data_IF_272975776633
#
_entry.id   IF_272975776633
#
_cell.length_a   1.000
_cell.length_b   1.000
_cell.length_c   1.000
_cell.angle_alpha   90.00
_cell.angle_beta   90.00
_cell.angle_gamma   90.00
#
_symmetry.space_group_name_H-M   'P 1'
#
loop_
_entity.id
_entity.type
_entity.pdbx_description
1 polymer ?
#
# COMPACT_ATOMS: atom_id res chain seq x y z
N UNK A 1 47.85 -35.45 37.61
CA UNK A 1 47.74 -35.56 36.31
C UNK A 1 46.18 -35.32 36.41
N UNK A 2 46.08 -33.88 36.08
CA UNK A 2 44.54 -33.49 36.15
C UNK A 2 44.42 -33.16 34.38
N UNK A 3 42.97 -34.06 33.79
CA UNK A 3 42.74 -33.81 32.47
C UNK A 3 41.95 -33.43 32.13
N UNK A 4 41.97 -31.94 31.58
CA UNK A 4 41.69 -30.78 31.42
C UNK A 4 40.23 -31.32 30.29
N UNK A 5 39.41 -31.64 31.04
CA UNK A 5 37.96 -31.98 29.84
C UNK A 5 37.64 -30.63 29.30
N UNK A 6 38.04 -30.33 28.01
CA UNK A 6 37.61 -29.64 26.99
C UNK A 6 36.53 -29.87 27.20
N UNK A 7 35.68 -28.54 27.58
CA UNK A 7 34.10 -28.09 27.39
C UNK A 7 34.03 -28.39 26.02
N UNK A 8 33.20 -29.58 25.17
CA UNK A 8 32.97 -29.76 23.50
C UNK A 8 31.85 -28.47 23.23
N UNK A 9 32.99 -27.58 22.69
CA UNK A 9 32.23 -27.12 21.84
C UNK A 9 31.13 -27.30 20.98
N UNK A 10 29.87 -26.77 21.07
CA UNK A 10 28.88 -27.45 20.45
C UNK A 10 28.99 -26.51 19.23
N UNK A 11 28.78 -26.46 17.86
CA UNK A 11 29.14 -25.47 17.26
C UNK A 11 27.64 -25.06 16.91
N UNK A 12 28.12 -23.51 17.90
CA UNK A 12 26.74 -22.72 17.79
C UNK A 12 26.33 -21.86 16.87
N UNK A 13 25.15 -22.63 16.00
CA UNK A 13 24.59 -21.97 15.14
C UNK A 13 24.38 -20.59 14.99
N UNK A 14 25.11 -19.45 14.12
CA UNK A 14 24.67 -17.99 14.31
C UNK A 14 23.21 -18.07 14.56
N UNK A 15 22.73 -16.78 15.29
CA UNK A 15 21.10 -17.03 15.41
C UNK A 15 20.28 -16.65 14.37
N UNK A 16 21.14 -15.60 13.70
CA UNK A 16 20.47 -15.23 12.45
C UNK A 16 20.65 -15.76 11.33
N UNK A 17 21.45 -17.22 11.48
CA UNK A 17 21.79 -17.93 10.30
C UNK A 17 20.49 -19.17 10.62
N UNK A 18 18.78 -18.33 10.01
CA UNK A 18 17.75 -18.89 10.05
C UNK A 18 17.00 -18.84 9.41
N UNK A 19 16.30 -19.14 8.31
CA UNK A 19 15.76 -18.47 7.65
C UNK A 19 14.19 -18.36 7.51
N UNK A 20 12.83 -18.02 7.04
CA UNK A 20 11.86 -17.55 7.70
C UNK A 20 11.34 -18.29 8.21
N UNK A 21 11.36 -19.65 8.37
CA UNK A 21 10.54 -20.98 8.90
C UNK A 21 11.42 -21.39 10.08
N UNK A 22 12.61 -20.08 10.75
CA UNK A 22 13.33 -21.05 11.70
C UNK A 22 14.48 -22.35 11.11
N UNK A 23 14.43 -23.02 10.04
CA UNK A 23 15.46 -23.55 9.79
C UNK A 23 16.59 -23.18 9.94
N UNK A 24 17.32 -23.87 10.52
CA UNK A 24 18.86 -23.62 10.21
C UNK A 24 19.70 -23.50 8.68
N UNK A 25 20.34 -22.79 8.75
CA UNK A 25 21.21 -22.34 7.37
C UNK A 25 22.75 -22.95 6.93
N UNK A 26 23.00 -23.44 6.62
CA UNK A 26 24.58 -23.69 6.59
C UNK A 26 25.76 -22.45 6.53
N UNK A 27 25.77 -21.98 7.66
CA UNK A 27 27.55 -20.82 7.03
C UNK A 27 28.29 -21.44 7.18
N UNK A 28 28.94 -20.41 5.59
CA UNK A 28 30.24 -20.86 5.26
C UNK A 28 31.25 -20.57 6.32
N UNK A 29 32.07 -21.80 6.11
CA UNK A 29 33.59 -21.40 6.93
C UNK A 29 33.78 -20.44 6.96
N UNK A 30 34.93 -19.40 7.59
CA UNK A 30 35.51 -18.28 7.47
C UNK A 30 34.20 -17.04 7.65
N UNK A 31 33.39 -17.03 7.84
CA UNK A 31 32.15 -15.99 8.22
C UNK A 31 32.15 -15.71 9.63
N UNK A 32 33.03 -14.46 9.35
CA UNK A 32 33.12 -13.50 10.83
C UNK A 32 31.85 -12.48 11.76
N UNK A 33 31.37 -11.92 10.29
CA UNK A 33 30.14 -10.88 10.54
C UNK A 33 29.54 -10.87 9.45
N UNK A 34 28.18 -9.93 9.69
CA UNK A 34 26.98 -10.45 9.24
C UNK A 34 27.08 -8.46 8.30
N UNK A 35 27.17 -8.51 7.21
CA UNK A 35 26.69 -7.21 6.08
C UNK A 35 24.89 -7.58 6.21
N UNK A 36 24.28 -6.77 6.85
CA UNK A 36 22.78 -6.56 6.83
C UNK A 36 22.07 -5.04 5.68
N UNK A 37 20.84 -5.63 4.86
CA UNK A 37 20.63 -4.32 3.99
C UNK A 37 19.42 -5.17 3.88
N UNK A 38 18.60 -3.40 3.95
CA UNK A 38 17.07 -3.50 4.53
C UNK A 38 16.76 -4.31 2.61
N UNK A 39 15.49 -5.03 2.71
CA UNK A 39 14.85 -5.29 1.48
C UNK A 39 14.05 -4.30 1.07
N UNK A 40 13.93 -3.77 0.48
CA UNK A 40 13.01 -3.10 -0.65
C UNK A 40 12.04 -3.19 -1.44
N UNK A 41 11.40 -3.05 -2.50
CA UNK A 41 10.75 -3.39 -3.41
C UNK A 41 11.71 -3.36 -5.04
N UNK A 42 12.65 -2.29 -4.81
CA UNK A 42 13.99 -2.03 -5.54
C UNK A 42 15.35 -2.84 -4.98
N UNK A 43 16.21 -2.29 -5.53
CA UNK A 43 17.38 -2.40 -4.39
C UNK A 43 17.49 -2.84 -3.69
N UNK A 44 18.11 -3.65 -2.29
CA UNK A 44 18.43 -3.63 -1.01
C UNK A 44 19.21 -2.25 -0.60
N UNK A 45 18.82 -1.79 0.47
CA UNK A 45 19.20 -0.60 0.99
C UNK A 45 20.43 -0.93 1.97
N UNK A 46 21.50 -0.87 2.03
CA UNK A 46 22.49 -1.21 2.92
C UNK A 46 22.36 -0.32 3.90
N UNK A 47 22.59 -0.74 5.26
CA UNK A 47 22.36 -0.15 6.44
C UNK A 47 23.82 0.25 6.78
N UNK A 48 23.92 1.70 6.82
CA UNK A 48 25.45 2.33 6.90
C UNK A 48 25.58 3.20 8.34
N UNK A 49 25.89 2.85 9.10
CA UNK A 49 26.09 3.27 10.60
C UNK A 49 26.49 4.79 10.35
N UNK A 50 26.71 5.45 11.69
CA UNK A 50 26.43 6.63 11.69
C UNK A 50 27.99 7.42 10.98
N UNK A 51 28.84 6.62 10.60
CA UNK A 51 30.01 7.47 10.14
C UNK A 51 30.21 7.15 8.64
N UNK A 52 29.12 6.58 8.21
CA UNK A 52 28.72 6.30 6.54
C UNK A 52 29.09 5.19 5.95
N UNK A 53 29.83 4.66 6.87
CA UNK A 53 29.95 3.21 6.17
C UNK A 53 29.16 1.84 6.51
N UNK A 54 29.33 1.33 5.71
CA UNK A 54 28.41 -0.64 5.82
C UNK A 54 28.93 -0.96 7.13
N UNK A 55 27.62 -1.22 8.13
CA UNK A 55 27.85 -1.40 9.62
C UNK A 55 27.97 -2.79 8.91
N UNK A 56 28.86 -3.18 10.30
CA UNK A 56 29.19 -5.01 10.49
C UNK A 56 28.59 -5.49 11.95
N UNK A 57 27.40 -6.48 11.60
CA UNK A 57 26.84 -7.00 12.79
C UNK A 57 27.95 -8.25 13.53
N UNK A 58 27.91 -8.32 14.56
CA UNK A 58 28.66 -9.53 14.91
C UNK A 58 27.94 -10.95 14.52
N UNK A 59 28.52 -12.11 14.38
CA UNK A 59 27.51 -13.05 14.18
C UNK A 59 26.62 -13.83 15.12
N UNK A 60 26.73 -13.00 17.00
CA UNK A 60 25.83 -13.52 17.91
C UNK A 60 25.19 -12.64 17.67
N UNK A 61 24.91 -11.82 16.93
CA UNK A 61 23.42 -10.44 17.01
C UNK A 61 22.29 -11.08 16.52
N UNK A 62 21.50 -10.98 17.60
CA UNK A 62 19.94 -11.73 17.62
C UNK A 62 18.65 -10.98 16.76
N UNK A 63 17.87 -11.60 16.50
CA UNK A 63 16.89 -10.87 15.39
C UNK A 63 16.13 -10.15 16.41
N UNK A 64 15.96 -10.30 17.72
CA UNK A 64 15.47 -8.75 18.91
C UNK A 64 16.48 -7.82 18.72
N UNK A 65 17.93 -7.79 19.09
CA UNK A 65 18.65 -6.91 18.64
C UNK A 65 18.50 -6.15 17.24
N UNK A 66 18.65 -7.08 16.66
CA UNK A 66 17.94 -6.04 14.87
C UNK A 66 16.94 -5.50 15.05
N UNK A 67 15.96 -5.89 15.80
CA UNK A 67 14.85 -5.15 15.53
C UNK A 67 14.59 -3.63 16.31
N UNK A 68 15.74 -3.93 17.80
CA UNK A 68 15.90 -2.41 18.32
C UNK A 68 17.12 -1.74 17.79
N UNK A 69 17.81 -2.32 16.83
CA UNK A 69 18.75 -1.48 16.31
C UNK A 69 18.38 -0.67 14.47
N UNK A 70 17.25 -1.59 14.06
CA UNK A 70 17.15 -1.27 12.64
C UNK A 70 15.53 -1.23 12.27
N UNK A 71 14.79 -1.78 13.36
CA UNK A 71 13.55 -1.89 12.81
C UNK A 71 12.86 -2.99 12.84
N UNK A 72 11.70 -2.85 12.56
CA UNK A 72 10.70 -4.26 12.29
C UNK A 72 10.81 -4.05 10.85
N UNK A 73 11.40 -5.05 9.99
CA UNK A 73 11.09 -5.26 8.20
C UNK A 73 11.90 -6.60 8.09
N UNK A 74 11.68 -7.33 6.68
CA UNK A 74 12.31 -8.11 6.29
C UNK A 74 13.97 -7.09 5.78
N UNK A 75 15.23 -8.55 6.15
CA UNK A 75 16.42 -7.80 5.56
C UNK A 75 16.92 -8.88 5.26
N UNK A 76 18.12 -8.47 4.32
CA UNK A 76 19.07 -9.68 3.42
C UNK A 76 20.81 -9.09 4.43
N UNK A 77 21.07 -10.78 4.49
CA UNK A 77 22.06 -10.84 5.32
C UNK A 77 22.71 -11.47 4.42
N UNK A 78 24.35 -10.98 4.30
CA UNK A 78 25.46 -11.56 3.97
C UNK A 78 26.51 -11.29 4.62
N UNK A 79 27.00 -13.20 4.97
CA UNK A 79 28.49 -13.40 5.19
C UNK A 79 29.67 -12.85 4.49
N UNK A 80 30.53 -12.03 5.70
CA UNK A 80 31.53 -11.33 5.42
C UNK A 80 32.73 -12.12 6.09
N UNK A 81 33.62 -12.32 5.57
CA UNK A 81 34.93 -12.94 6.16
C UNK A 81 35.62 -12.11 6.96
N UNK A 82 36.60 -12.43 8.02
CA UNK A 82 37.81 -11.57 8.72
C UNK A 82 37.92 -9.93 8.13
N UNK A 83 37.97 -10.50 7.02
CA UNK A 83 38.99 -8.78 6.51
C UNK A 83 37.52 -8.01 5.95
N UNK A 84 36.12 -8.60 6.01
CA UNK A 84 35.40 -7.78 5.62
C UNK A 84 34.42 -8.03 3.56
N UNK A 85 35.34 -9.00 3.10
CA UNK A 85 34.50 -9.59 1.96
C UNK A 85 33.53 -9.98 1.79
N UNK A 86 32.88 -9.80 1.08
CA UNK A 86 31.06 -10.53 0.83
C UNK A 86 31.65 -12.29 0.45
N UNK A 87 31.47 -13.47 1.37
CA UNK A 87 31.05 -14.81 1.14
C UNK A 87 29.82 -14.85 0.20
N UNK A 88 29.64 -15.51 -1.36
CA UNK A 88 28.78 -15.75 -1.79
C UNK A 88 27.60 -16.03 -1.23
N UNK A 89 27.16 -15.29 0.14
CA UNK A 89 26.29 -16.08 0.54
C UNK A 89 25.01 -15.35 0.92
N UNK A 90 23.78 -15.73 1.20
CA UNK A 90 22.61 -14.79 1.01
C UNK A 90 21.60 -15.15 1.67
N UNK A 91 21.19 -14.40 2.71
CA UNK A 91 19.84 -15.24 3.65
C UNK A 91 18.88 -14.09 3.73
N UNK A 92 17.60 -14.13 3.74
CA UNK A 92 16.61 -13.51 3.64
C UNK A 92 15.95 -13.47 5.40
N UNK A 93 16.19 -12.62 6.34
CA UNK A 93 15.33 -12.86 7.52
C UNK A 93 14.15 -11.86 7.56
N UNK A 94 12.75 -12.18 7.86
CA UNK A 94 11.69 -11.82 8.27
C UNK A 94 12.21 -10.93 10.11
N UNK A 95 12.23 -9.92 10.50
CA UNK A 95 12.25 -10.11 11.50
C UNK A 95 11.02 -8.84 11.94
N UNK A 96 10.18 -9.51 13.04
CA UNK A 96 9.30 -8.78 14.15
C UNK A 96 8.12 -8.77 13.55
N UNK A 97 8.19 -8.94 11.83
CA UNK A 97 6.42 -9.15 11.26
C UNK A 97 6.26 -10.23 11.29
N UNK A 98 4.98 -9.92 12.05
CA UNK A 98 4.16 -11.41 12.51
C UNK A 98 3.71 -11.86 10.60
N UNK A 99 4.06 -13.61 10.61
CA UNK A 99 4.14 -14.00 9.89
C UNK A 99 2.82 -13.47 8.86
N UNK A 100 3.22 -12.34 7.84
CA UNK A 100 2.05 -11.41 7.24
C UNK A 100 2.27 -12.64 6.04
N UNK A 101 1.04 -13.71 6.32
CA UNK A 101 1.09 -14.22 5.27
C UNK A 101 1.32 -13.73 3.42
N UNK A 102 2.09 -13.82 3.06
CA UNK A 102 2.61 -13.43 1.73
C UNK A 102 1.38 -12.92 1.04
N UNK A 103 0.30 -11.88 0.67
CA UNK A 103 -0.15 -11.33 0.39
C UNK A 103 -0.16 -10.80 -1.25
N UNK A 104 0.69 -10.52 -1.81
CA UNK A 104 1.18 -10.14 -2.61
C UNK A 104 2.80 -10.84 -3.44
N UNK A 105 3.26 -11.97 -2.77
CA UNK A 105 4.33 -12.31 -4.11
C UNK A 105 3.86 -13.63 -4.85
N UNK A 106 3.62 -13.07 -5.59
CA UNK A 106 2.95 -13.99 -7.03
C UNK A 106 3.15 -15.59 -6.64
N UNK A 107 2.27 -16.82 -7.38
CA UNK A 107 2.22 -17.85 -7.04
C UNK A 107 3.89 -18.29 -8.55
N UNK A 108 4.87 -18.18 -8.22
CA UNK A 108 6.13 -19.60 -8.70
C UNK A 108 5.78 -20.29 -8.04
N UNK A 109 5.61 -21.24 -8.99
CA UNK A 109 5.13 -22.55 -8.96
C UNK A 109 6.13 -23.60 -8.87
N UNK A 110 6.68 -23.48 -7.42
CA UNK A 110 7.67 -24.45 -6.82
C UNK A 110 6.97 -25.67 -6.64
N UNK A 111 6.63 -26.86 -7.43
CA UNK A 111 5.68 -28.12 -6.99
C UNK A 111 7.06 -28.21 -6.35
N UNK A 112 7.14 -29.10 -5.42
CA UNK A 112 7.80 -30.00 -4.53
C UNK A 112 7.10 -30.48 -3.56
N UNK A 113 7.67 -32.32 -3.87
CA UNK A 113 6.55 -33.40 -3.44
C UNK A 113 6.66 -33.98 -1.75
N UNK A 114 6.50 -34.83 -1.17
CA UNK A 114 6.93 -35.65 0.01
C UNK A 114 7.23 -35.62 1.16
N UNK A 115 6.17 -35.66 2.18
CA UNK A 115 6.23 -36.87 3.10
C UNK A 115 5.23 -37.06 4.01
N UNK A 116 4.66 -38.68 3.97
CA UNK A 116 5.20 -39.49 4.67
C UNK A 116 4.79 -39.78 5.93
N UNK A 117 3.40 -39.77 6.43
CA UNK A 117 3.60 -40.59 7.23
C UNK A 117 2.72 -41.96 7.15
N UNK A 118 2.78 -43.02 7.54
CA UNK A 118 2.08 -44.77 7.55
C UNK A 118 1.40 -44.85 8.77
N UNK A 119 0.24 -44.72 8.91
CA UNK A 119 -0.90 -45.05 9.44
C UNK A 119 -1.86 -45.60 8.89
N UNK A 120 -2.35 -46.85 8.74
CA UNK A 120 -3.41 -47.74 8.50
C UNK A 120 -4.78 -47.59 9.02
N UNK A 121 -5.74 -46.68 8.76
CA UNK A 121 -6.89 -47.11 8.42
C UNK A 121 -7.77 -45.82 7.61
N UNK A 122 -9.29 -46.41 7.41
CA UNK A 122 -9.99 -45.95 6.27
C UNK A 122 -10.76 -44.96 7.37
N UNK A 123 -9.68 -43.85 7.51
CA UNK A 123 -10.69 -42.65 8.65
C UNK A 123 -10.38 -41.33 7.98
N UNK A 124 -9.63 -41.78 6.41
CA UNK A 124 -9.06 -40.16 6.15
C UNK A 124 -9.62 -39.32 5.77
N UNK A 125 -10.82 -39.95 5.48
CA UNK A 125 -11.71 -38.68 4.56
C UNK A 125 -12.14 -37.57 5.62
N UNK A 126 -12.83 -38.08 6.56
CA UNK A 126 -13.30 -36.69 7.28
C UNK A 126 -11.94 -36.40 8.31
N UNK A 127 -11.41 -36.80 8.42
CA UNK A 127 -9.89 -35.61 8.95
C UNK A 127 -9.48 -35.15 7.73
N UNK A 128 -9.67 -35.32 6.88
CA UNK A 128 -9.27 -34.10 5.34
C UNK A 128 -10.52 -33.14 5.66
N UNK A 129 -11.41 -33.48 5.59
CA UNK A 129 -12.20 -32.82 5.74
C UNK A 129 -12.67 -31.36 6.51
N UNK A 130 -12.29 -31.95 7.85
CA UNK A 130 -12.11 -30.94 9.06
C UNK A 130 -10.97 -30.35 9.07
N UNK A 131 -10.38 -30.36 8.42
CA UNK A 131 -8.48 -30.01 8.07
C UNK A 131 -8.97 -28.51 6.92
N UNK A 132 -9.66 -29.29 5.94
CA UNK A 132 -9.91 -28.29 5.17
C UNK A 132 -11.29 -27.48 5.38
N UNK A 133 -11.80 -27.61 6.32
CA UNK A 133 -12.60 -26.49 7.00
C UNK A 133 -12.25 -25.66 7.86
N UNK A 134 -11.05 -26.40 8.17
CA UNK A 134 -10.56 -25.10 9.93
C UNK A 134 -9.33 -24.32 8.54
N UNK A 135 -8.34 -25.02 7.18
CA UNK A 135 -8.28 -23.74 7.15
C UNK A 135 -9.34 -22.93 6.01
N UNK A 136 -10.18 -23.84 5.75
CA UNK A 136 -11.53 -22.43 4.65
C UNK A 136 -11.93 -21.38 5.67
N UNK A 137 -12.17 -21.98 7.28
CA UNK A 137 -12.67 -20.83 7.99
C UNK A 137 -11.16 -19.74 8.38
N UNK A 138 -10.30 -19.96 8.38
CA UNK A 138 -8.94 -19.26 8.78
C UNK A 138 -9.00 -18.20 7.69
N UNK A 139 -9.09 -18.97 5.93
CA UNK A 139 -8.76 -18.31 4.85
C UNK A 139 -10.17 -16.87 4.85
N UNK A 140 -11.57 -17.57 5.20
CA UNK A 140 -12.36 -16.62 5.24
C UNK A 140 -12.24 -15.59 6.57
N UNK A 141 -11.97 -15.54 7.69
CA UNK A 141 -11.32 -14.47 8.62
C UNK A 141 -10.47 -13.76 8.42
N UNK A 142 -9.72 -14.14 7.69
CA UNK A 142 -8.84 -13.29 6.86
C UNK A 142 -8.97 -12.17 5.55
N UNK A 143 -10.39 -12.63 5.52
CA UNK A 143 -10.62 -12.28 4.19
C UNK A 143 -11.50 -11.05 4.86
N UNK A 144 -12.43 -11.50 6.02
CA UNK A 144 -13.31 -10.34 6.93
C UNK A 144 -12.07 -9.45 7.35
N UNK A 145 -11.35 -9.64 7.91
CA UNK A 145 -10.07 -8.86 8.49
C UNK A 145 -9.49 -7.71 7.20
N UNK A 146 -9.26 -7.97 6.15
CA UNK A 146 -8.59 -7.26 5.04
C UNK A 146 -9.49 -6.44 4.95
N UNK A 147 -11.30 -6.76 4.45
CA UNK A 147 -12.66 -5.58 4.27
C UNK A 147 -12.34 -4.80 5.09
N UNK A 148 -12.12 -5.02 6.39
CA UNK A 148 -12.30 -3.96 7.69
C UNK A 148 -11.46 -3.14 7.44
N UNK A 149 -9.64 -4.05 7.22
CA UNK A 149 -8.74 -2.40 7.04
C UNK A 149 -8.72 -1.95 6.02
N UNK A 150 -9.47 -2.53 4.78
CA UNK A 150 -9.68 -1.50 3.62
C UNK A 150 -10.56 -0.66 4.04
N UNK A 151 -11.58 -0.57 4.86
CA UNK A 151 -12.41 0.54 5.50
C UNK A 151 -12.30 1.48 5.55
N UNK A 152 -10.95 1.06 7.16
CA UNK A 152 -10.58 1.75 7.77
C UNK A 152 -9.62 2.78 7.86
N UNK A 153 -9.19 2.72 6.43
CA UNK A 153 -8.00 3.22 5.48
C UNK A 153 -8.94 4.22 4.45
N UNK A 154 -9.81 3.27 3.96
CA UNK A 154 -10.74 4.38 3.66
C UNK A 154 -11.46 5.57 4.06
N UNK A 155 -11.50 5.53 5.11
CA UNK A 155 -12.13 6.33 6.19
C UNK A 155 -11.46 6.97 6.53
N UNK A 156 -10.14 6.54 7.13
CA UNK A 156 -8.89 7.44 6.82
C UNK A 156 -8.87 8.31 5.82
N UNK A 157 -8.24 7.94 4.71
CA UNK A 157 -8.29 8.51 3.74
C UNK A 157 -9.53 9.79 3.33
N UNK A 158 -10.57 9.23 3.49
CA UNK A 158 -11.46 10.50 3.63
C UNK A 158 -11.38 11.73 4.48
N UNK A 159 -11.14 10.97 5.68
CA UNK A 159 -10.97 12.10 6.85
C UNK A 159 -9.90 13.08 6.81
N UNK A 160 -8.83 12.67 5.96
CA UNK A 160 -7.10 13.03 5.75
C UNK A 160 -7.57 14.13 4.49
N UNK A 161 -8.48 13.88 4.08
CA UNK A 161 -8.70 14.82 2.34
C UNK A 161 -9.76 15.56 2.60
N UNK A 162 -10.92 15.57 3.88
CA UNK A 162 -11.91 16.56 4.75
C UNK A 162 -10.51 17.47 5.47
N UNK A 163 -9.58 17.76 5.20
CA UNK A 163 -8.59 18.64 6.05
C UNK A 163 -8.86 20.12 5.45
N UNK A 164 -9.57 20.55 5.15
CA UNK A 164 -10.08 21.65 4.75
C UNK A 164 -10.83 23.17 5.51
N UNK A 165 -11.57 22.37 6.66
CA UNK A 165 -12.55 23.48 7.42
C UNK A 165 -11.92 23.22 8.59
N UNK A 166 -10.52 23.44 8.81
CA UNK A 166 -9.88 24.49 10.57
C UNK A 166 -9.14 25.34 10.04
N UNK A 167 -9.29 26.90 9.96
CA UNK A 167 -9.33 27.80 10.71
C UNK A 167 -10.50 28.95 10.01
N UNK A 168 -11.25 28.94 9.98
CA UNK A 168 -12.25 30.05 10.19
C UNK A 168 -13.12 30.15 11.61
N UNK A 169 -12.56 31.43 11.90
CA UNK A 169 -13.61 31.35 13.21
C UNK A 169 -14.95 31.84 13.05
N UNK A 170 -15.74 31.29 13.51
CA UNK A 170 -16.99 31.13 13.31
C UNK A 170 -17.61 33.23 13.32
N UNK A 171 -18.15 33.98 12.24
CA UNK A 171 -18.32 35.36 13.13
C UNK A 171 -19.83 35.39 13.74
N UNK A 172 -18.65 36.54 15.05
CA UNK A 172 -19.62 36.85 15.89
C UNK A 172 -20.85 37.52 15.85
N UNK A 173 -22.13 36.94 15.60
CA UNK A 173 -23.16 37.64 15.65
C UNK A 173 -23.40 38.59 16.25
N UNK A 174 -24.31 40.12 16.35
CA UNK A 174 -24.12 41.11 17.14
C UNK A 174 -25.08 41.07 18.04
N UNK A 175 -25.19 41.74 19.27
CA UNK A 175 -26.35 41.80 20.19
C UNK A 175 -27.43 41.51 19.99
N UNK A 176 -28.44 41.29 19.60
CA UNK A 176 -29.32 41.19 20.26
C UNK A 176 -30.11 41.99 21.64
N UNK A 177 -30.65 43.19 21.55
CA UNK A 177 -31.40 43.63 22.39
C UNK A 177 -32.92 42.65 23.11
N UNK A 178 -32.73 41.97 24.58
CA UNK A 178 -33.61 41.61 25.42
C UNK A 178 -34.97 41.49 24.78
N UNK A 179 -35.61 40.36 24.19
CA UNK A 179 -37.34 40.34 24.66
C UNK A 179 -37.46 38.92 25.72
N UNK A 180 -38.21 39.19 26.67
CA UNK A 180 -38.66 38.50 27.48
C UNK A 180 -40.02 38.15 26.49
N UNK A 181 -40.30 36.57 26.50
CA UNK A 181 -41.21 36.05 26.92
C UNK A 181 -41.46 34.80 27.14
N UNK A 182 -42.22 34.01 28.15
CA UNK A 182 -42.97 33.15 28.63
C UNK A 182 -43.54 32.60 28.00
N UNK A 183 -43.41 30.85 27.82
CA UNK A 183 -44.73 29.87 27.41
C UNK A 183 -44.41 28.96 27.62
N UNK A 184 -44.99 28.49 28.38
CA UNK A 184 -45.18 26.33 29.06
C UNK A 184 -45.26 26.00 27.42
N UNK A 185 -44.76 24.39 27.21
CA UNK A 185 -45.25 23.47 26.08
C UNK A 185 -44.41 22.08 26.38
N UNK A 186 -45.10 21.39 27.05
CA UNK A 186 -44.69 19.75 27.37
C UNK A 186 -45.04 19.24 26.09
N UNK A 187 -44.29 18.20 25.25
CA UNK A 187 -44.10 17.57 24.25
C UNK A 187 -43.17 16.41 24.34
N UNK A 188 -43.11 15.46 24.93
CA UNK A 188 -43.25 14.10 25.03
C UNK A 188 -42.62 14.01 23.44
N UNK A 189 -41.44 13.97 23.15
CA UNK A 189 -40.59 13.68 22.12
C UNK A 189 -39.83 12.46 22.09
N UNK A 190 -40.46 11.00 21.80
CA UNK A 190 -40.24 9.90 21.54
C UNK A 190 -38.81 10.16 21.24
N UNK A 191 -37.45 9.39 21.56
CA UNK A 191 -36.39 8.69 21.01
C UNK A 191 -36.59 8.63 19.59
N UNK A 192 -36.34 9.16 18.20
CA UNK A 192 -36.24 8.32 16.93
C UNK A 192 -34.71 7.76 16.96
N UNK A 193 -34.92 6.57 16.79
CA UNK A 193 -33.50 5.85 16.47
C UNK A 193 -33.15 6.28 15.21
N UNK A 194 -32.43 6.34 15.49
CA UNK A 194 -31.53 6.90 14.08
C UNK A 194 -31.10 5.56 13.88
N UNK A 195 -31.54 4.91 12.54
CA UNK A 195 -30.59 4.13 11.98
C UNK A 195 -29.98 3.84 11.31
N UNK A 196 -28.79 3.42 12.17
CA UNK A 196 -26.90 3.64 11.88
C UNK A 196 -26.81 3.14 10.29
N UNK A 197 -26.04 3.95 9.57
CA UNK A 197 -25.26 4.13 8.66
C UNK A 197 -25.19 2.38 8.14
N UNK A 198 -24.99 1.54 9.04
CA UNK A 198 -24.66 0.17 8.79
C UNK A 198 -26.32 -0.82 8.54
N UNK A 199 -27.30 -0.19 8.80
CA UNK A 199 -28.27 -1.02 7.86
C UNK A 199 -28.67 -0.79 6.35
N UNK A 200 -27.95 0.24 6.03
CA UNK A 200 -28.64 1.11 5.06
C UNK A 200 -27.08 -0.11 4.25
N UNK A 201 -26.01 -0.14 4.63
CA UNK A 201 -25.30 -0.58 3.67
C UNK A 201 -24.91 -2.44 4.08
N UNK A 202 -25.67 -2.96 4.37
CA UNK A 202 -25.56 -4.69 4.82
C UNK A 202 -26.43 -5.09 3.57
N UNK A 203 -27.07 -4.80 2.75
CA UNK A 203 -27.33 -5.37 1.34
C UNK A 203 -26.71 -4.88 -0.16
N UNK A 204 -25.51 -4.08 0.42
CA UNK A 204 -24.73 -3.53 -0.38
C UNK A 204 -23.27 -4.19 -0.32
N UNK A 205 -23.12 -5.44 0.74
CA UNK A 205 -21.61 -6.20 0.88
C UNK A 205 -22.10 -7.76 -0.13
N UNK A 206 -23.13 -8.12 -0.19
CA UNK A 206 -23.39 -9.35 -0.86
C UNK A 206 -23.59 -9.10 -2.29
N UNK A 207 -24.03 -7.74 -2.79
CA UNK A 207 -24.01 -7.90 -4.48
C UNK A 207 -22.27 -7.47 -4.95
N UNK A 208 -21.52 -7.19 -4.21
CA UNK A 208 -20.03 -6.33 -4.91
C UNK A 208 -19.27 -7.92 -5.37
N UNK A 209 -19.62 -9.54 -4.45
CA UNK A 209 -19.18 -10.47 -4.28
C UNK A 209 -18.77 -10.92 -5.85
N UNK A 210 -19.37 -11.12 -6.80
CA UNK A 210 -19.29 -11.91 -8.04
C UNK A 210 -18.52 -10.64 -9.08
N UNK A 211 -18.46 -9.30 -9.10
CA UNK A 211 -17.77 -8.76 -10.26
C UNK A 211 -16.49 -8.56 -10.21
N UNK A 212 -15.88 -8.70 -9.22
CA UNK A 212 -14.48 -8.28 -8.78
C UNK A 212 -13.34 -9.03 -9.75
N UNK A 213 -14.12 -10.36 -9.96
CA UNK A 213 -13.04 -11.41 -10.65
C UNK A 213 -12.14 -10.75 -11.71
N UNK A 214 -13.33 -10.27 -13.23
CA UNK A 214 -12.72 -9.97 -13.97
C UNK A 214 -11.39 -8.75 -14.49
N UNK A 215 -11.54 -7.92 -13.53
CA UNK A 215 -11.13 -6.89 -13.13
C UNK A 215 -9.63 -6.69 -13.38
N UNK A 216 -9.13 -7.45 -12.41
CA UNK A 216 -7.92 -8.09 -11.77
C UNK A 216 -7.35 -9.08 -12.96
N UNK A 217 -7.77 -9.80 -13.81
CA UNK A 217 -7.17 -10.77 -14.69
C UNK A 217 -6.67 -9.50 -15.81
N UNK A 218 -7.00 -8.32 -16.02
CA UNK A 218 -6.61 -7.47 -16.66
C UNK A 218 -5.77 -6.43 -17.13
N UNK A 219 -4.98 -6.49 -15.55
CA UNK A 219 -3.54 -5.67 -14.63
C UNK A 219 -2.52 -6.07 -14.71
N UNK A 220 -2.74 -7.52 -15.02
CA UNK A 220 -1.23 -8.37 -14.81
C UNK A 220 -0.69 -8.67 -16.51
N UNK A 221 -1.05 -7.88 -17.47
CA UNK A 221 -0.69 -7.92 -18.68
C UNK A 221 0.06 -6.93 -19.37
N UNK A 222 1.25 -6.55 -18.79
CA UNK A 222 1.94 -5.00 -19.45
C UNK A 222 3.72 -5.23 -19.23
N UNK A 223 3.55 -5.40 -20.47
CA UNK A 223 5.21 -5.77 -20.98
C UNK A 223 6.01 -4.87 -21.23
N UNK A 224 7.63 -4.31 -21.14
CA UNK A 224 8.42 -4.14 -21.55
C UNK A 224 9.04 -2.77 -21.89
N UNK A 225 9.96 -1.87 -21.57
CA UNK A 225 10.62 -1.10 -22.26
C UNK A 225 11.95 -0.79 -21.68
N UNK A 226 12.82 -0.74 -22.35
CA UNK A 226 14.56 -0.86 -22.58
C UNK A 226 15.35 -0.21 -22.54
N UNK A 227 16.37 -0.68 -21.87
CA UNK A 227 17.52 -0.81 -21.29
C UNK A 227 18.65 0.45 -22.40
N UNK A 228 18.91 1.65 -21.96
CA UNK A 228 19.95 2.66 -22.45
C UNK A 228 21.10 2.38 -21.48
N UNK A 229 21.96 2.18 -22.14
CA UNK A 229 23.86 2.38 -21.63
C UNK A 229 24.44 3.07 -21.93
N UNK A 230 25.54 3.71 -21.77
CA UNK A 230 26.59 4.51 -21.80
C UNK A 230 27.18 5.09 -20.26
N UNK A 231 28.38 4.94 -19.73
CA UNK A 231 29.50 4.45 -20.41
C UNK A 231 30.65 5.57 -20.25
N UNK A 232 31.38 5.91 -19.64
CA UNK A 232 32.63 6.66 -19.80
C UNK A 232 33.43 6.96 -18.18
N UNK A 233 34.74 6.42 -18.29
CA UNK A 233 35.79 6.85 -17.28
C UNK A 233 36.46 7.68 -17.22
N UNK A 234 37.16 8.00 -16.36
CA UNK A 234 38.32 8.97 -15.88
C UNK A 234 39.33 8.62 -14.50
N UNK A 235 40.17 8.16 -14.75
CA UNK A 235 41.78 8.49 -14.73
C UNK A 235 42.26 9.71 -13.37
N UNK A 236 42.94 8.77 -12.58
CA UNK A 236 44.05 8.90 -11.62
C UNK A 236 44.96 10.34 -11.88
N UNK A 237 44.70 11.54 -11.47
CA UNK A 237 46.13 11.97 -11.21
C UNK A 237 45.60 13.22 -9.84
N UNK A 238 47.16 12.93 -9.08
CA UNK A 238 47.66 14.45 -8.09
C UNK A 238 46.97 14.55 -6.89
N UNK A 239 47.95 14.43 -6.06
CA UNK A 239 48.24 14.83 -4.51
C UNK A 239 48.81 15.82 -4.55
N UNK A 240 48.53 17.37 -4.08
CA UNK A 240 49.64 18.06 -3.18
C UNK A 240 48.70 18.37 -2.10
N UNK A 241 49.72 18.43 -1.28
CA UNK A 241 49.39 19.58 -0.14
C UNK A 241 48.44 18.94 1.15
N UNK A 242 48.77 18.58 2.67
CA UNK A 242 48.22 18.51 3.53
C UNK A 242 48.18 19.31 4.59
N UNK A 243 48.62 20.69 4.06
CA UNK A 243 49.33 21.76 5.22
C UNK A 243 48.14 22.93 5.81
N UNK A 244 47.02 22.76 5.07
CA UNK A 244 45.96 23.84 5.30
C UNK A 244 44.42 23.24 5.69
N UNK A 245 44.21 22.67 6.66
CA UNK A 245 42.71 22.03 6.97
C UNK A 245 42.28 23.58 7.92
N UNK A 246 41.05 23.90 7.04
CA UNK A 246 40.05 24.90 7.91
C UNK A 246 39.61 24.11 8.68
N UNK A 247 39.41 24.61 9.98
CA UNK A 247 38.92 24.08 11.30
C UNK A 247 37.23 23.42 10.98
N UNK A 248 37.00 22.74 11.71
CA UNK A 248 35.77 21.55 11.25
C UNK A 248 34.10 22.24 11.37
N UNK A 249 34.62 23.34 12.65
CA UNK A 249 33.70 24.14 12.37
C UNK A 249 32.86 25.38 11.39
N UNK A 250 33.90 25.31 10.46
CA UNK A 250 33.46 26.49 9.67
C UNK A 250 32.50 25.40 8.42
N UNK A 251 32.65 24.21 7.97
CA UNK A 251 32.31 23.32 7.30
C UNK A 251 30.51 23.47 7.45
N UNK A 252 30.55 23.01 8.46
CA UNK A 252 28.86 22.94 9.22
C UNK A 252 28.12 24.10 8.85
N UNK A 253 28.57 25.40 9.16
CA UNK A 253 27.70 26.46 8.77
C UNK A 253 27.27 27.03 6.94
N UNK A 254 28.54 26.00 6.13
CA UNK A 254 28.06 26.49 5.04
C UNK A 254 26.80 25.00 4.61
N UNK A 255 26.92 23.56 5.39
CA UNK A 255 26.63 22.38 4.80
C UNK A 255 25.07 23.38 4.99
N UNK A 256 24.42 23.47 6.61
CA UNK A 256 23.18 23.78 6.60
C UNK A 256 22.69 25.50 6.68
N UNK A 257 23.30 25.64 5.97
CA UNK A 257 22.98 27.14 5.16
C UNK A 257 22.37 26.52 3.36
N UNK A 258 23.25 25.40 3.34
CA UNK A 258 22.84 24.87 1.66
C UNK A 258 21.90 24.14 1.89
N UNK A 259 21.63 23.08 3.15
CA UNK A 259 20.50 22.62 3.48
C UNK A 259 18.97 23.46 3.94
N UNK A 260 19.31 24.07 4.29
CA UNK A 260 18.28 25.54 4.74
C UNK A 260 17.53 25.74 2.55
N UNK A 261 18.97 26.39 2.41
CA UNK A 261 18.34 26.90 0.90
C UNK A 261 17.83 25.76 -0.53
N UNK A 262 18.60 24.54 -0.45
CA UNK A 262 17.59 23.65 -0.65
C UNK A 262 15.77 23.18 -0.30
N UNK A 263 16.13 23.05 0.74
CA UNK A 263 14.50 22.86 1.26
C UNK A 263 13.79 24.42 1.45
N UNK A 264 13.83 25.36 1.23
CA UNK A 264 13.11 26.48 0.56
C UNK A 264 13.38 26.54 -0.62
N UNK A 265 14.20 26.18 -1.60
CA UNK A 265 13.68 25.99 -3.31
C UNK A 265 12.93 25.03 -3.18
N UNK A 266 12.79 23.96 -2.31
CA UNK A 266 11.87 22.73 -2.75
C UNK A 266 10.24 23.22 -2.23
N UNK A 267 10.53 23.68 -1.76
CA UNK A 267 9.30 24.56 -0.75
C UNK A 267 8.40 25.83 -1.45
N UNK A 268 9.45 26.19 -2.79
CA UNK A 268 8.89 27.61 -3.73
C UNK A 268 8.52 26.83 -5.00
N UNK A 269 9.15 25.41 -5.18
CA UNK A 269 9.09 24.85 -6.41
C UNK A 269 7.62 23.85 -6.09
N UNK A 270 7.41 23.36 -4.85
CA UNK A 270 6.25 22.51 -4.82
C UNK A 270 4.76 24.07 -4.56
N UNK A 271 5.01 25.23 -4.32
CA UNK A 271 3.90 26.14 -4.62
C UNK A 271 3.87 27.30 -5.87
N UNK A 272 5.23 27.07 -6.47
CA UNK A 272 5.06 27.28 -7.80
C UNK A 272 3.48 25.76 -8.54
N UNK A 273 4.24 24.85 -8.56
CA UNK A 273 3.73 23.83 -9.22
C UNK A 273 1.82 23.57 -8.19
N UNK A 274 1.44 24.49 -7.51
CA UNK A 274 -0.01 24.64 -6.99
C UNK A 274 -0.59 26.33 -7.17
N UNK A 275 -0.71 26.31 -8.63
CA UNK A 275 -1.10 27.17 -9.07
C UNK A 275 -2.63 26.45 -9.66
N UNK A 276 -3.86 27.04 -8.97
CA UNK A 276 -5.13 26.58 -8.26
C UNK A 276 -6.41 26.29 -10.09
N UNK A 277 -5.71 26.14 -11.19
CA UNK A 277 -5.89 26.21 -12.51
C UNK A 277 -5.83 25.48 -13.18
N UNK A 278 -5.62 24.26 -13.20
CA UNK A 278 -5.34 23.49 -13.88
C UNK A 278 -7.06 21.90 -13.50
N UNK A 279 -7.57 21.91 -14.36
CA UNK A 279 -9.12 20.72 -13.94
C UNK A 279 -8.21 19.81 -13.73
N UNK A 280 -8.61 19.42 -12.81
CA UNK A 280 -7.91 17.84 -12.36
C UNK A 280 -9.09 17.03 -13.19
N UNK A 281 -7.95 16.06 -13.80
CA UNK A 281 -8.83 15.25 -14.56
C UNK A 281 -9.10 13.65 -14.00
N UNK A 282 -10.12 14.29 -13.12
CA UNK A 282 -10.74 13.26 -12.00
C UNK A 282 -11.28 12.44 -13.15
N UNK A 283 -10.92 11.06 -12.83
CA UNK A 283 -12.28 10.17 -13.86
C UNK A 283 -13.81 10.22 -13.50
N UNK A 284 -14.33 10.14 -14.41
CA UNK A 284 -15.63 9.71 -14.11
C UNK A 284 -16.33 9.18 -12.52
N UNK A 285 -15.62 7.98 -12.69
CA UNK A 285 -16.10 7.24 -11.56
C UNK A 285 -15.36 7.83 -10.22
N UNK A 286 -14.52 8.83 -9.88
CA UNK A 286 -14.09 9.91 -8.91
C UNK A 286 -15.06 10.86 -8.59
N UNK A 287 -15.77 10.85 -9.97
CA UNK A 287 -16.79 12.32 -9.77
C UNK A 287 -18.01 11.96 -9.38
N UNK A 288 -18.50 10.76 -9.42
CA UNK A 288 -19.81 10.34 -9.74
C UNK A 288 -19.26 9.41 -7.86
N UNK A 289 -18.44 9.14 -7.31
CA UNK A 289 -18.06 8.45 -6.01
C UNK A 289 -18.21 9.69 -4.86
N UNK A 290 -17.65 10.77 -5.34
CA UNK A 290 -17.28 11.99 -4.47
C UNK A 290 -18.72 12.99 -4.61
N UNK A 291 -19.91 12.49 -5.04
CA UNK A 291 -21.29 13.25 -4.86
C UNK A 291 -21.85 12.22 -4.72
N UNK A 292 -22.78 12.16 -3.39
CA UNK A 292 -23.31 11.03 -2.86
C UNK A 292 -24.88 11.19 -3.77
N UNK A 293 -25.22 12.56 -4.11
CA UNK A 293 -26.53 12.52 -4.98
C UNK A 293 -26.49 11.34 -6.08
N UNK A 294 -25.20 11.94 -6.93
CA UNK A 294 -25.44 11.57 -8.65
C UNK A 294 -24.74 10.36 -7.82
N UNK A 295 -24.58 9.10 -7.32
CA UNK A 295 -24.00 7.81 -6.69
C UNK A 295 -25.40 7.15 -6.95
N UNK A 296 -26.25 8.09 -5.90
CA UNK A 296 -27.98 7.01 -5.08
C UNK A 296 -28.59 7.56 -6.80
N UNK A 297 -28.52 8.34 -7.98
CA UNK A 297 -29.09 8.41 -9.15
C UNK A 297 -28.79 7.31 -9.77
N UNK A 298 -27.19 6.98 -9.89
CA UNK A 298 -26.73 5.93 -10.51
C UNK A 298 -27.22 4.73 -10.06
N UNK A 299 -27.26 4.15 -8.94
CA UNK A 299 -27.75 3.13 -8.41
C UNK A 299 -29.38 3.36 -8.73
N UNK A 300 -30.13 4.23 -8.76
CA UNK A 300 -31.49 4.03 -9.04
C UNK A 300 -32.08 3.45 -10.60
N UNK A 301 -30.73 4.12 -11.50
CA UNK A 301 -30.90 3.71 -13.13
C UNK A 301 -30.36 2.29 -13.40
N UNK A 302 -28.92 1.87 -12.16
CA UNK A 302 -28.51 0.89 -12.56
C UNK A 302 -29.52 -0.49 -12.90
N UNK A 303 -30.77 -0.76 -12.50
CA UNK A 303 -31.67 -2.02 -12.07
C UNK A 303 -32.74 -1.62 -13.84
N UNK A 304 -32.35 -0.40 -13.90
CA UNK A 304 -33.25 -0.02 -15.07
C UNK A 304 -32.63 -0.63 -16.54
N UNK A 305 -31.22 -0.77 -16.66
CA UNK A 305 -30.25 -0.66 -17.31
C UNK A 305 -29.52 -2.23 -17.49
N UNK A 306 -29.93 -3.12 -19.23
CA UNK A 306 -29.29 -4.26 -19.13
C UNK A 306 -27.54 -4.64 -18.25
N UNK A 307 -27.20 -5.51 -18.35
CA UNK A 307 -25.88 -5.48 -17.83
C UNK A 307 -24.28 -5.27 -18.43
N UNK A 308 -25.08 -5.65 -19.62
CA UNK A 308 -24.13 -5.36 -20.81
C UNK A 308 -24.19 -3.28 -21.23
N UNK A 309 -25.44 -2.80 -20.92
CA UNK A 309 -25.25 -1.61 -21.29
C UNK A 309 -24.75 -0.80 -20.36
N UNK A 310 -24.82 -1.30 -19.11
CA UNK A 310 -24.35 -0.79 -17.59
C UNK A 310 -22.79 -0.92 -18.14
N UNK A 311 -22.16 -1.93 -18.65
CA UNK A 311 -20.61 -1.85 -18.81
C UNK A 311 -20.46 -0.69 -20.02
N UNK A 312 -20.67 -1.02 -21.02
CA UNK A 312 -20.79 0.00 -22.18
C UNK A 312 -21.11 1.61 -21.91
N UNK A 313 -21.84 1.86 -20.84
CA UNK A 313 -21.73 3.05 -20.19
C UNK A 313 -20.40 3.23 -19.61
N UNK A 314 -19.82 2.38 -18.50
CA UNK A 314 -18.63 2.71 -17.75
C UNK A 314 -17.44 2.58 -18.87
N UNK A 315 -17.50 1.68 -20.16
CA UNK A 315 -16.59 1.81 -21.09
C UNK A 315 -16.51 3.55 -21.82
N UNK A 316 -17.55 4.10 -21.53
CA UNK A 316 -17.67 5.11 -22.67
C UNK A 316 -16.80 6.40 -21.56
N UNK A 317 -17.59 6.21 -20.40
CA UNK A 317 -16.89 7.27 -19.49
C UNK A 317 -15.39 7.48 -19.75
N UNK A 318 -14.96 6.46 -19.70
CA UNK A 318 -13.55 6.48 -20.06
C UNK A 318 -12.84 7.19 -21.51
N UNK A 319 -13.92 7.05 -22.22
CA UNK A 319 -13.48 7.55 -23.98
C UNK A 319 -13.87 8.60 -23.78
N UNK A 320 -14.91 9.51 -23.25
CA UNK A 320 -15.38 10.69 -23.36
C UNK A 320 -14.30 11.87 -23.02
N UNK A 321 -14.12 12.90 -23.44
CA UNK A 321 -13.32 13.77 -23.13
C UNK A 321 -14.29 14.79 -22.05
N UNK A 322 -13.77 15.31 -20.99
CA UNK A 322 -14.21 15.80 -19.54
C UNK A 322 -15.03 16.78 -19.80
N UNK A 323 -15.93 17.54 -21.01
CA UNK A 323 -16.81 18.67 -21.31
C UNK A 323 -17.86 17.67 -21.56
N UNK A 324 -17.48 16.49 -22.23
CA UNK A 324 -18.94 15.44 -22.29
C UNK A 324 -18.98 14.62 -21.04
N UNK A 325 -18.77 14.07 -20.47
CA UNK A 325 -18.18 13.85 -19.52
C UNK A 325 -19.43 14.74 -18.23
N UNK A 326 -18.99 15.89 -18.18
CA UNK A 326 -19.62 16.95 -17.13
C UNK A 326 -20.58 16.91 -18.10
N UNK A 327 -21.31 17.00 -19.32
CA UNK A 327 -22.46 17.27 -19.80
C UNK A 327 -23.47 15.85 -19.47
N UNK A 328 -22.69 15.00 -19.62
CA UNK A 328 -23.49 13.51 -19.56
C UNK A 328 -24.44 13.41 -18.10
N UNK A 329 -23.00 14.15 -17.05
CA UNK A 329 -23.11 14.05 -15.40
C UNK A 329 -24.60 15.12 -15.30
N UNK A 330 -23.87 16.30 -15.95
CA UNK A 330 -25.26 17.07 -15.82
C UNK A 330 -26.90 16.39 -15.86
N UNK A 331 -26.79 16.20 -17.53
CA UNK A 331 -28.11 15.63 -18.13
C UNK A 331 -28.36 14.43 -17.19
N UNK A 332 -27.92 13.46 -17.00
CA UNK A 332 -28.13 12.07 -16.41
C UNK A 332 -28.83 12.80 -14.61
N UNK A 333 -28.41 13.85 -14.22
CA UNK A 333 -28.56 14.18 -12.95
C UNK A 333 -29.95 15.34 -12.90
N UNK A 334 -30.42 15.70 -14.10
CA UNK A 334 -31.50 16.92 -14.20
C UNK A 334 -32.88 15.65 -14.67
N UNK A 335 -32.82 14.62 -14.96
CA UNK A 335 -33.52 13.95 -15.48
C UNK A 335 -34.07 12.85 -14.43
N UNK A 336 -34.83 12.43 -14.61
CA UNK A 336 -35.28 11.13 -13.58
C UNK A 336 -34.90 9.87 -13.95
N UNK A 337 -34.76 8.34 -13.14
CA UNK A 337 -33.71 7.50 -13.05
C UNK A 337 -34.32 6.84 -14.61
N UNK A 338 -35.63 6.79 -14.72
CA UNK A 338 -36.05 5.94 -16.33
C UNK A 338 -35.72 6.96 -17.21
N UNK A 339 -35.94 8.35 -17.52
CA UNK A 339 -35.37 9.56 -18.84
C UNK A 339 -34.34 9.14 -18.53
N UNK A 340 -33.34 9.15 -17.53
CA UNK A 340 -31.45 9.23 -17.61
C UNK A 340 -31.36 7.99 -18.20
N UNK A 341 -31.95 6.62 -18.30
CA UNK A 341 -31.79 5.44 -18.72
C UNK A 341 -32.25 5.57 -20.24
N UNK A 342 -33.43 6.12 -20.68
CA UNK A 342 -33.48 5.78 -21.98
C UNK A 342 -31.98 6.83 -23.09
N UNK A 343 -32.14 8.16 -21.71
CA UNK A 343 -30.79 8.68 -22.73
C UNK A 343 -29.69 7.75 -22.76
N UNK A 344 -28.96 7.32 -21.89
CA UNK A 344 -27.88 6.71 -21.92
C UNK A 344 -27.83 5.67 -22.86
N UNK A 345 -29.49 4.12 -23.58
CA UNK A 345 -29.49 4.27 -24.32
C UNK A 345 -28.77 4.45 -25.94
N UNK A 346 -29.61 5.73 -25.80
CA UNK A 346 -30.21 6.48 -27.08
C UNK A 346 -28.40 6.92 -27.64
N UNK A 347 -27.97 7.43 -26.37
CA UNK A 347 -26.36 7.48 -26.88
C UNK A 347 -25.07 7.09 -26.72
N UNK A 348 -25.49 5.11 -26.44
CA UNK A 348 -24.84 4.37 -27.20
C UNK A 348 -24.97 3.67 -28.14
N UNK A 349 -26.31 3.87 -28.63
CA UNK A 349 -26.73 3.83 -30.09
C UNK A 349 -25.85 4.77 -30.68
N UNK A 350 -26.29 6.36 -30.86
CA UNK A 350 -25.06 7.02 -31.60
C UNK A 350 -23.99 7.10 -31.75
N UNK A 351 -23.46 6.62 -30.31
CA UNK A 351 -22.21 5.95 -30.77
C UNK A 351 -21.54 4.54 -31.34
N UNK A 352 -22.47 3.46 -31.10
CA UNK A 352 -22.25 2.69 -32.29
C UNK A 352 -22.43 2.64 -33.79
N UNK A 353 -23.37 3.58 -34.34
CA UNK A 353 -23.17 4.38 -35.48
C UNK A 353 -22.37 5.22 -36.07
N UNK A 354 -21.86 5.74 -34.55
CA UNK A 354 -20.23 7.06 -35.33
C UNK A 354 -19.21 5.94 -35.66
N UNK A 355 -19.42 4.69 -34.81
CA UNK A 355 -17.69 3.45 -35.04
C UNK A 355 -17.93 2.63 -36.12
N UNK A 356 -19.63 2.00 -36.33
CA UNK A 356 -19.61 1.37 -38.00
C UNK A 356 -19.39 2.75 -39.27
N UNK A 357 -19.41 4.16 -38.90
CA UNK A 357 -19.18 4.69 -40.34
C UNK A 357 -17.16 5.20 -40.45
N UNK A 358 -16.82 4.76 -39.06
CA UNK A 358 -15.23 5.68 -39.11
C UNK A 358 -14.94 3.85 -39.68
N UNK A 359 -15.10 2.92 -40.23
CA UNK A 359 -14.61 1.79 -40.54
C UNK A 359 -15.24 1.41 -42.45
#
# INVERSE_FOLDING_TARGET
MATNIGTKTEPQHPPLARDAQGNLIAVPEGTAAWRICRQTTGRPKEIVGPDKKSMRFPLEMTPEELVDLCGVDAYRLYALDELGKVLDYVVTVDVGREPRELRNAAPETTLLPTLRHAATAPSSDLRFALEAMTQMMRVNSEALRAVTESQADWLKSITSSRGFFRNGAPPVPPPEPARHDEEDGDADDEPTQNKTIYDVLAPFAEHWAPSVKPLMAMLAGGAGAKSLASGAAATEAGDPSLASKPSWEIRDVVDLNYAAAKAKAKREAKHASASDDAPSTQSLQVRVMTNPKLMAHFLAIKPLLDPDEAAQIFALGERLNEHQQEWLITQVSASSPAEAAALLRTTLVELRASTETAE
#
